data_IF_665696822185
#
_entry.id   IF_665696822185
#
_cell.length_a   1.000
_cell.length_b   1.000
_cell.length_c   1.000
_cell.angle_alpha   90.00
_cell.angle_beta   90.00
_cell.angle_gamma   90.00
#
_symmetry.space_group_name_H-M   'P 1'
#
loop_
_entity.id
_entity.type
_entity.pdbx_description
1 polymer ?
#
# COMPACT_ATOMS: atom_id res chain seq x y z
N UNK A 1 11.63 -1.59 -20.23
CA UNK A 1 10.76 -1.03 -19.15
C UNK A 1 11.37 -0.83 -17.47
N UNK A 2 11.67 0.05 -16.95
CA UNK A 2 12.36 -0.02 -15.37
C UNK A 2 11.36 -0.94 -14.31
N UNK A 3 11.83 -1.70 -14.12
CA UNK A 3 11.31 -3.04 -13.48
C UNK A 3 10.35 -2.24 -11.58
N UNK A 4 9.48 -1.81 -11.83
CA UNK A 4 9.50 -0.85 -10.91
C UNK A 4 8.51 -1.69 -9.69
N UNK A 5 8.36 -2.82 -9.89
CA UNK A 5 8.07 -3.98 -8.67
C UNK A 5 8.68 -3.80 -7.27
N UNK A 6 8.01 -2.85 -6.70
CA UNK A 6 7.98 -3.16 -4.85
C UNK A 6 8.11 -3.92 -4.47
N UNK A 7 8.22 -5.22 -4.08
CA UNK A 7 8.13 -6.13 -3.90
C UNK A 7 10.09 -6.12 -3.87
N UNK A 8 10.30 -6.16 -4.63
CA UNK A 8 11.77 -6.85 -5.03
C UNK A 8 12.54 -5.77 -3.89
N UNK A 9 12.42 -4.71 -4.05
CA UNK A 9 12.92 -3.24 -2.63
C UNK A 9 12.08 -3.48 -1.14
N UNK A 10 11.69 -4.07 -0.87
CA UNK A 10 10.65 -4.03 0.33
C UNK A 10 12.05 -4.43 1.00
N UNK A 11 11.98 -5.94 1.39
CA UNK A 11 13.46 -6.81 1.58
C UNK A 11 14.42 -5.97 2.11
N UNK A 12 14.84 -4.91 1.22
CA UNK A 12 15.64 -4.08 1.86
C UNK A 12 15.77 -2.84 2.67
N UNK A 13 14.56 -2.59 3.23
CA UNK A 13 14.41 -1.39 3.90
C UNK A 13 14.66 -1.75 5.20
N UNK A 14 14.63 -1.08 6.17
CA UNK A 14 14.27 -1.16 7.58
C UNK A 14 12.59 -0.75 7.97
N UNK A 15 12.55 -1.39 9.27
CA UNK A 15 11.36 -1.40 9.62
C UNK A 15 10.51 0.10 9.85
N UNK A 16 10.89 1.22 10.29
CA UNK A 16 10.80 2.38 9.78
C UNK A 16 10.48 2.93 8.36
N UNK A 17 11.26 2.93 7.59
CA UNK A 17 11.02 3.09 6.64
C UNK A 17 9.76 2.38 5.29
N UNK A 18 9.62 0.72 5.98
CA UNK A 18 8.76 0.15 5.38
C UNK A 18 6.97 0.84 6.36
N UNK A 19 7.25 1.16 7.38
CA UNK A 19 5.94 1.91 8.20
C UNK A 19 5.68 2.59 7.58
N UNK A 20 7.12 3.84 7.28
CA UNK A 20 6.46 5.37 6.50
C UNK A 20 6.00 5.15 5.52
N UNK A 21 6.02 4.17 4.58
CA UNK A 21 5.92 3.61 3.14
C UNK A 21 4.17 3.58 3.41
N UNK A 22 4.21 2.02 3.95
CA UNK A 22 2.58 1.83 4.14
C UNK A 22 1.45 2.59 4.58
N UNK A 23 2.59 3.38 6.09
CA UNK A 23 1.01 4.44 6.31
C UNK A 23 1.13 5.56 4.99
N UNK A 24 1.86 5.82 4.09
CA UNK A 24 1.57 6.93 2.96
C UNK A 24 0.70 6.37 2.25
N UNK A 25 0.92 4.97 2.29
CA UNK A 25 -0.09 4.15 1.32
C UNK A 25 -1.32 4.46 1.63
N UNK A 26 -1.88 4.11 2.86
CA UNK A 26 -3.08 4.32 3.64
C UNK A 26 -3.90 5.72 3.93
N UNK A 27 -3.02 6.97 3.70
CA UNK A 27 -3.14 8.09 4.37
C UNK A 27 -3.53 9.25 2.97
N UNK A 28 -2.61 8.77 1.84
CA UNK A 28 -2.36 9.81 1.04
C UNK A 28 -2.27 9.39 -0.11
N UNK A 29 -1.98 7.77 -0.63
CA UNK A 29 -2.38 6.99 -1.90
C UNK A 29 -3.81 6.76 -2.00
N UNK A 30 -4.37 6.15 -1.02
CA UNK A 30 -5.95 5.99 -0.89
C UNK A 30 -6.77 6.97 -1.53
N UNK A 31 -6.67 8.45 -1.72
CA UNK A 31 -7.23 9.51 -1.60
C UNK A 31 -7.41 9.56 -3.34
N UNK A 32 -6.46 8.82 -4.21
CA UNK A 32 -6.50 8.54 -5.17
C UNK A 32 -7.94 7.98 -6.35
N UNK A 33 -8.17 6.85 -5.08
CA UNK A 33 -9.17 6.26 -5.16
C UNK A 33 -10.69 6.48 -4.24
N UNK A 34 -10.93 7.78 -4.20
CA UNK A 34 -12.05 8.35 -3.59
C UNK A 34 -11.68 8.33 -1.81
N UNK A 35 -10.79 7.60 -1.23
CA UNK A 35 -10.55 7.19 -0.38
C UNK A 35 -10.21 8.27 1.03
N UNK A 36 -11.03 8.94 1.38
CA UNK A 36 -10.54 9.44 2.67
C UNK A 36 -10.66 9.02 4.12
N UNK A 37 -9.65 7.71 4.20
CA UNK A 37 -9.16 7.31 5.64
C UNK A 37 -8.77 8.33 6.76
N UNK A 38 -9.58 8.66 7.89
CA UNK A 38 -9.29 9.16 9.17
C UNK A 38 -9.07 7.98 10.18
N UNK A 39 -7.63 8.33 9.99
CA UNK A 39 -7.39 6.92 11.55
C UNK A 39 -8.12 7.22 13.21
N UNK A 40 -8.18 6.23 14.20
CA UNK A 40 -8.94 6.85 15.02
C UNK A 40 -7.39 6.98 15.83
N UNK A 41 -6.86 7.88 15.87
CA UNK A 41 -5.75 8.43 16.82
C UNK A 41 -5.51 8.01 18.53
N UNK A 42 -6.90 7.81 18.72
CA UNK A 42 -6.89 7.80 20.03
C UNK A 42 -6.55 5.82 20.27
N UNK A 43 -7.00 4.85 19.37
CA UNK A 43 -6.57 4.05 19.31
C UNK A 43 -4.87 3.63 19.05
N UNK A 44 -4.07 4.51 18.32
CA UNK A 44 -2.64 4.20 17.50
C UNK A 44 -1.66 4.91 18.90
N UNK A 45 -1.94 5.78 19.78
CA UNK A 45 -1.36 6.41 20.49
C UNK A 45 -0.64 5.67 21.83
N UNK A 46 0.61 5.64 21.87
CA UNK A 46 1.60 4.81 22.56
C UNK A 46 1.75 2.99 22.03
N UNK A 47 1.11 2.88 21.62
CA UNK A 47 1.64 1.69 20.37
C UNK A 47 3.07 1.34 20.20
N UNK A 48 3.52 0.27 19.98
CA UNK A 48 4.66 0.03 19.68
C UNK A 48 4.62 -0.15 18.22
N UNK A 49 5.96 0.39 17.46
CA UNK A 49 5.83 0.23 16.04
C UNK A 49 5.07 -0.70 15.53
N UNK A 50 5.49 -2.15 15.53
CA UNK A 50 4.88 -3.10 15.34
C UNK A 50 3.42 -3.22 15.59
N UNK A 51 2.75 -3.04 16.16
CA UNK A 51 0.88 -2.88 17.25
C UNK A 51 0.44 -1.67 16.44
N UNK A 52 1.16 -0.27 16.23
CA UNK A 52 0.83 0.59 15.97
C UNK A 52 0.49 0.29 14.18
N UNK A 53 1.21 -0.34 13.50
CA UNK A 53 1.11 -0.88 11.84
C UNK A 53 0.02 -1.73 11.57
N UNK A 54 -0.15 -2.59 12.55
CA UNK A 54 -1.23 -3.30 12.58
C UNK A 54 -2.84 -2.83 12.73
N UNK A 55 -2.78 -2.24 14.18
CA UNK A 55 -3.65 -0.99 14.24
C UNK A 55 -4.46 -0.10 13.24
N UNK A 56 -3.00 0.38 12.23
CA UNK A 56 -3.04 1.38 11.08
C UNK A 56 -4.43 0.46 10.25
N UNK A 57 -3.32 -0.69 9.51
CA UNK A 57 -3.80 -1.61 8.62
C UNK A 57 -5.84 -2.45 9.31
N UNK A 58 -5.75 -2.84 10.48
CA UNK A 58 -6.77 -3.00 10.95
C UNK A 58 -8.19 -1.69 10.95
N UNK A 59 -7.84 -0.47 10.75
CA UNK A 59 -8.42 0.61 10.43
C UNK A 59 -8.97 1.24 9.58
N UNK A 60 -7.60 1.13 8.75
CA UNK A 60 -7.82 0.56 6.90
C UNK A 60 -8.88 -0.35 6.28
N UNK A 61 -8.83 -1.40 6.69
CA UNK A 61 -9.09 -2.62 5.90
C UNK A 61 -10.91 -2.22 6.60
N UNK A 62 -11.32 -1.76 7.77
CA UNK A 62 -12.54 -1.22 7.95
C UNK A 62 -13.10 -0.33 7.01
N UNK A 63 -12.55 0.81 6.61
CA UNK A 63 -12.94 1.75 5.61
C UNK A 63 -13.19 0.89 3.89
N UNK A 64 -14.34 0.58 4.04
CA UNK A 64 -14.86 -0.44 2.70
C UNK A 64 -16.07 0.57 1.50
N UNK A 65 -15.28 1.67 0.82
CA UNK A 65 -16.32 2.35 -0.65
C UNK A 65 -17.54 1.89 -1.02
N UNK A 66 -17.15 0.43 -1.59
CA UNK A 66 -17.94 -0.69 -1.84
C UNK A 66 -17.53 -1.77 -1.11
N UNK A 67 -18.58 -2.63 0.09
CA UNK A 67 -17.72 -4.01 0.33
C UNK A 67 -17.55 -5.17 -0.61
N UNK A 68 -18.57 -5.21 -1.32
CA UNK A 68 -17.77 -6.41 -3.04
C UNK A 68 -16.63 -6.07 -3.52
N UNK A 69 -16.63 -5.03 -3.93
CA UNK A 69 -15.22 -4.16 -4.98
C UNK A 69 -14.16 -4.05 -3.89
N UNK A 70 -14.54 -3.63 -2.85
CA UNK A 70 -13.29 -3.67 -1.37
C UNK A 70 -12.76 -5.39 -1.19
N UNK A 71 -13.57 -5.92 -1.18
CA UNK A 71 -13.56 -7.92 -1.11
C UNK A 71 -12.76 -8.35 -1.94
N UNK A 72 -13.28 -8.07 -3.33
CA UNK A 72 -12.18 -8.13 -4.60
C UNK A 72 -11.47 -8.12 -5.21
N UNK A 73 -11.06 -6.50 -4.42
CA UNK A 73 -9.77 -6.28 -4.60
C UNK A 73 -8.51 -6.43 -4.07
N UNK A 74 -8.91 -6.78 -2.47
CA UNK A 74 -8.49 -7.50 -1.23
C UNK A 74 -7.78 -8.96 -1.90
N UNK A 75 -9.04 -9.51 -2.71
CA UNK A 75 -8.10 -11.13 -3.07
C UNK A 75 -7.34 -11.30 -3.95
N UNK A 76 -7.41 -10.17 -5.22
CA UNK A 76 -6.56 -10.10 -5.94
C UNK A 76 -4.96 -9.38 -5.56
N UNK A 77 -4.91 -8.32 -4.83
CA UNK A 77 -3.88 -8.03 -3.57
C UNK A 77 -3.13 -9.23 -3.17
N UNK A 78 -3.74 -10.19 -2.41
CA UNK A 78 -3.23 -11.31 -1.05
C UNK A 78 -2.48 -12.26 -2.29
N UNK A 79 -3.82 -12.49 -3.39
CA UNK A 79 -3.16 -13.57 -4.06
C UNK A 79 -1.72 -12.98 -5.35
N UNK A 80 -1.54 -11.84 -5.25
CA UNK A 80 -0.18 -11.79 -6.03
C UNK A 80 0.73 -11.30 -4.64
N UNK A 81 0.54 -10.35 -3.67
CA UNK A 81 1.78 -10.62 -2.40
C UNK A 81 2.20 -11.95 -2.32
N UNK A 82 1.39 -12.95 -2.11
CA UNK A 82 1.43 -14.63 -2.06
C UNK A 82 3.00 -14.86 -2.72
N UNK A 83 2.70 -14.23 -4.18
CA UNK A 83 3.46 -14.91 -5.29
C UNK A 83 4.76 -14.46 -5.17
N UNK A 84 5.01 -13.30 -4.30
CA UNK A 84 6.38 -12.51 -3.63
C UNK A 84 7.19 -12.98 -2.87
N UNK A 85 6.41 -14.20 -1.78
CA UNK A 85 7.03 -14.70 -0.73
C UNK A 85 7.61 -13.52 0.04
N UNK A 86 7.30 -12.66 0.09
CA UNK A 86 7.49 -11.54 1.26
C UNK A 86 7.06 -12.27 2.92
N UNK A 87 8.32 -11.82 4.51
CA UNK A 87 7.30 -12.06 5.04
C UNK A 87 7.88 -10.67 5.83
N UNK A 88 7.21 -10.91 7.31
CA UNK A 88 6.90 -9.87 8.36
C UNK A 88 6.40 -8.54 7.82
N UNK A 89 7.02 -7.58 8.54
CA UNK A 89 6.36 -6.33 7.85
C UNK A 89 6.75 -6.06 6.43
N UNK A 90 7.60 -6.07 5.57
CA UNK A 90 7.76 -6.42 3.96
C UNK A 90 6.69 -6.91 3.22
N UNK A 91 6.21 -7.95 3.83
CA UNK A 91 5.23 -9.02 3.29
C UNK A 91 3.62 -7.94 3.62
N UNK A 92 3.33 -7.59 4.53
CA UNK A 92 1.83 -6.39 4.78
C UNK A 92 2.37 -5.24 3.85
N UNK A 93 3.45 -4.86 3.96
CA UNK A 93 3.59 -3.60 2.77
C UNK A 93 3.51 -3.74 1.60
N UNK A 94 3.31 -4.68 0.82
CA UNK A 94 3.40 -5.43 -0.39
C UNK A 94 2.00 -5.55 -0.18
N UNK A 95 1.11 -6.50 0.28
CA UNK A 95 0.03 -6.37 0.12
C UNK A 95 -0.56 -4.87 0.21
N UNK A 96 -0.72 -4.17 1.16
CA UNK A 96 -1.61 -2.98 1.25
C UNK A 96 -1.07 -2.31 0.35
N UNK A 97 0.26 -2.14 -0.48
CA UNK A 97 0.85 -0.95 -1.57
C UNK A 97 -0.22 -1.73 -2.79
N UNK A 98 -0.39 -3.00 -3.11
CA UNK A 98 -1.20 -3.73 -3.62
C UNK A 98 -3.01 -3.29 -3.89
N UNK A 99 -3.15 -3.65 -3.05
CA UNK A 99 -4.80 -3.42 -2.15
C UNK A 99 -4.97 -1.80 -2.86
N UNK A 100 -4.40 -0.77 -2.44
CA UNK A 100 -4.13 0.64 -2.48
C UNK A 100 -4.67 0.37 -4.00
N UNK A 101 -3.48 0.43 -4.35
CA UNK A 101 -3.34 0.35 -6.08
C UNK A 101 -4.43 -0.07 -6.85
N UNK A 102 -4.74 -1.52 -6.60
CA UNK A 102 -5.93 -1.87 -7.22
C UNK A 102 -7.39 -0.93 -6.87
N UNK A 103 -7.68 -0.49 -5.85
CA UNK A 103 -8.82 0.36 -5.15
C UNK A 103 -8.88 1.58 -6.20
N UNK A 104 -7.80 2.57 -7.26
CA UNK A 104 -7.72 3.30 -7.97
C UNK A 104 -9.15 3.30 -9.40
N UNK A 105 -8.54 2.89 -9.94
CA UNK A 105 -9.70 2.61 -11.29
C UNK A 105 -10.87 2.46 -10.75
N UNK A 106 -11.76 3.07 -10.87
CA UNK A 106 -13.51 3.39 -10.76
C UNK A 106 -14.58 2.06 -11.60
N UNK A 107 -15.09 1.69 -11.06
CA UNK A 107 -15.86 0.86 -11.91
C UNK A 107 -16.32 1.60 -12.57
N UNK A 108 -16.39 0.32 -14.18
CA UNK A 108 -16.75 0.88 -15.88
C UNK A 108 -16.14 1.81 -16.48
N UNK A 109 -14.22 1.76 -16.06
CA UNK A 109 -13.55 2.13 -16.68
C UNK A 109 -13.02 1.16 -17.58
N UNK A 110 -12.54 1.39 -18.78
CA UNK A 110 -12.23 0.41 -20.01
C UNK A 110 -10.76 -0.01 -19.39
N UNK A 111 -10.41 -1.09 -20.25
CA UNK A 111 -9.33 -2.08 -19.84
C UNK A 111 -7.85 -1.03 -19.51
N UNK A 112 -8.05 -0.27 -21.67
CA UNK A 112 -6.69 0.37 -21.14
C UNK A 112 -6.50 1.92 -20.66
N UNK A 113 -7.56 2.49 -20.07
CA UNK A 113 -7.26 3.11 -18.97
C UNK A 113 -7.52 2.84 -17.55
N UNK A 114 -7.57 1.60 -16.94
CA UNK A 114 -7.71 1.29 -15.86
C UNK A 114 -6.03 0.58 -15.63
N UNK A 115 -5.38 0.13 -17.15
CA UNK A 115 -4.37 -0.03 -16.70
C UNK A 115 -2.62 1.06 -17.17
N UNK A 116 -3.36 2.23 -17.45
CA UNK A 116 -2.35 3.75 -17.55
C UNK A 116 -2.57 4.30 -16.20
N UNK A 117 -4.23 4.14 -15.85
CA UNK A 117 -4.17 4.41 -14.08
C UNK A 117 -3.20 3.81 -13.47
N UNK A 118 -3.29 1.98 -13.40
CA UNK A 118 -2.33 1.40 -12.63
C UNK A 118 -0.69 1.65 -12.53
N UNK A 119 -0.64 1.99 -14.02
CA UNK A 119 0.51 2.15 -14.52
C UNK A 119 0.94 3.69 -13.35
N UNK A 120 0.58 4.81 -14.08
CA UNK A 120 0.92 5.83 -13.27
C UNK A 120 0.66 5.72 -11.42
N UNK A 121 -0.06 4.97 -11.09
CA UNK A 121 -0.31 4.71 -9.51
C UNK A 121 1.29 3.84 -9.05
N UNK A 122 1.41 2.74 -9.78
CA UNK A 122 2.67 2.17 -9.84
C UNK A 122 4.04 3.13 -9.44
N UNK A 123 4.14 4.46 -10.61
CA UNK A 123 5.26 4.62 -10.47
C UNK A 123 5.45 5.78 -9.31
N UNK A 124 3.89 6.33 -9.03
CA UNK A 124 4.02 7.24 -8.08
C UNK A 124 4.51 6.29 -6.59
N UNK A 125 4.23 5.15 -6.19
CA UNK A 125 4.78 4.16 -5.12
C UNK A 125 6.08 4.30 -5.10
N UNK A 126 6.81 3.75 -6.46
CA UNK A 126 7.40 3.70 -6.22
C UNK A 126 8.57 4.92 -6.52
N UNK A 127 8.42 6.18 -6.64
CA UNK A 127 9.17 7.09 -6.40
C UNK A 127 8.75 7.37 -4.72
N UNK A 128 7.57 7.32 -4.53
CA UNK A 128 7.52 7.62 -2.99
C UNK A 128 8.69 6.67 -2.39
N UNK A 129 8.92 5.27 -2.47
CA UNK A 129 9.56 4.29 -2.28
C UNK A 129 10.72 4.59 -2.04
N UNK A 130 11.57 5.19 -3.29
CA UNK A 130 12.79 5.94 -3.41
C UNK A 130 13.19 7.39 -2.76
N UNK A 131 11.83 8.16 -2.34
CA UNK A 131 12.09 8.94 -1.11
C UNK A 131 12.64 9.00 -0.18
N UNK A 132 11.57 8.04 0.79
CA UNK A 132 11.75 7.72 1.64
C UNK A 132 13.03 6.49 2.10
N UNK A 133 13.24 5.79 1.39
CA UNK A 133 14.50 5.07 1.51
C UNK A 133 15.71 5.91 1.61
N UNK A 134 15.76 6.78 0.76
CA UNK A 134 17.32 7.55 0.67
C UNK A 134 16.78 8.24 2.31
N UNK A 135 15.70 8.79 2.81
CA UNK A 135 15.41 9.52 3.99
C UNK A 135 16.38 8.15 4.68
N UNK A 136 15.99 7.41 5.01
CA UNK A 136 16.37 6.38 6.03
C UNK A 136 17.91 6.20 5.53
N UNK A 137 19.00 6.57 4.34
CA UNK A 137 19.94 5.96 4.24
C UNK A 137 19.81 4.87 3.01
N UNK A 138 18.84 4.19 2.78
CA UNK A 138 19.15 2.93 2.12
C UNK A 138 19.04 3.34 0.56
N UNK A 139 19.79 2.78 -0.14
CA UNK A 139 19.60 3.30 -1.74
C UNK A 139 18.77 2.17 -2.42
N UNK A 140 17.72 2.53 -3.11
CA UNK A 140 17.08 1.32 -4.10
C UNK A 140 17.16 1.59 -5.33
#
# INVERSE_FOLDING_TARGET
MSNLELHQYLPQLPEAALQEFIEWCMLDQSTAAGLEFKPDQSKLKNLAPADYSKQLVDQFMKVRPDPIRAGLVAVIAGKQADKHELTGLAAVVDFVSLYVKYLIPKDGSNPEEADAILAKASQHQYEQLVEIAKKHGVSV
#
